data_IF_844459836456
#
_entry.id   IF_844459836456
#
_cell.length_a   1.000
_cell.length_b   1.000
_cell.length_c   1.000
_cell.angle_alpha   90.00
_cell.angle_beta   90.00
_cell.angle_gamma   90.00
#
_symmetry.space_group_name_H-M   'P 1'
#
loop_
_entity.id
_entity.type
_entity.pdbx_description
1 polymer ?
#
# COMPACT_ATOMS: atom_id res chain seq x y z
N UNK A 1 15.86 -7.38 7.54
CA UNK A 1 16.15 -8.54 7.13
C UNK A 1 16.58 -8.81 5.87
N UNK A 2 17.10 -9.63 5.21
CA UNK A 2 17.54 -9.74 3.76
C UNK A 2 15.97 -10.42 3.38
N UNK A 3 15.54 -10.03 1.42
CA UNK A 3 14.24 -10.14 0.86
C UNK A 3 14.12 -11.95 0.90
N UNK A 4 15.20 -12.82 0.44
CA UNK A 4 15.62 -13.80 0.27
C UNK A 4 15.07 -14.62 1.49
N UNK A 5 15.78 -14.05 2.93
CA UNK A 5 15.29 -14.91 4.17
C UNK A 5 13.55 -14.81 4.20
N UNK A 6 12.95 -13.43 4.28
CA UNK A 6 11.59 -13.31 4.09
C UNK A 6 10.50 -13.75 3.27
N UNK A 7 10.89 -13.82 2.13
CA UNK A 7 10.42 -14.25 1.41
C UNK A 7 9.53 -15.54 1.39
N UNK A 8 9.50 -16.48 2.03
CA UNK A 8 9.22 -17.62 2.56
C UNK A 8 7.95 -17.82 3.91
N UNK A 9 8.27 -16.17 4.11
CA UNK A 9 6.87 -16.62 5.04
C UNK A 9 6.00 -14.87 5.00
N UNK A 10 5.81 -14.51 3.55
CA UNK A 10 5.21 -13.28 3.38
C UNK A 10 4.18 -14.56 2.39
N UNK A 11 3.16 -14.19 2.59
CA UNK A 11 1.62 -14.27 1.99
C UNK A 11 0.78 -13.64 1.30
N UNK A 12 0.04 -13.96 0.41
CA UNK A 12 -0.49 -13.31 -0.16
C UNK A 12 -1.87 -12.14 1.05
N UNK A 13 -1.49 -11.29 0.41
CA UNK A 13 -2.34 -9.76 1.24
C UNK A 13 -1.50 -9.47 2.23
N UNK A 14 -0.64 -9.87 2.88
CA UNK A 14 0.84 -8.78 3.40
C UNK A 14 0.89 -7.88 2.53
N UNK A 15 1.15 -7.03 3.49
CA UNK A 15 1.66 -5.50 3.24
C UNK A 15 3.29 -5.49 3.19
N UNK A 16 3.48 -4.29 1.73
CA UNK A 16 4.43 -3.84 1.27
C UNK A 16 4.24 -2.58 2.01
N UNK A 17 5.18 -1.84 2.86
CA UNK A 17 5.72 -0.56 2.92
C UNK A 17 6.58 -0.03 2.53
N UNK A 18 7.30 1.15 1.85
CA UNK A 18 8.55 1.98 1.65
C UNK A 18 8.22 3.32 1.81
N UNK A 19 9.91 3.72 2.33
CA UNK A 19 10.09 5.37 2.50
C UNK A 19 10.67 5.65 1.11
N UNK A 20 9.57 6.68 0.43
CA UNK A 20 9.96 7.24 -0.84
C UNK A 20 10.55 8.19 -0.47
N UNK A 21 12.21 8.61 -1.12
CA UNK A 21 12.96 10.04 -1.35
C UNK A 21 12.50 11.13 -2.34
N UNK A 22 11.46 10.77 -2.93
CA UNK A 22 10.47 11.88 -3.51
C UNK A 22 9.86 12.99 -2.27
N UNK A 23 10.01 14.15 -2.82
CA UNK A 23 9.17 15.58 -2.28
C UNK A 23 8.31 15.24 -1.48
N UNK A 24 7.50 14.75 -2.10
CA UNK A 24 6.00 13.85 -1.91
C UNK A 24 6.08 12.83 -0.81
N UNK A 25 7.16 11.80 -1.08
CA UNK A 25 7.31 11.24 0.59
C UNK A 25 7.53 11.50 1.25
N UNK A 26 8.46 12.65 1.77
CA UNK A 26 9.47 13.67 2.53
C UNK A 26 8.18 14.26 2.87
N UNK A 27 7.33 15.13 2.69
CA UNK A 27 6.03 15.93 3.04
C UNK A 27 5.18 14.83 3.62
N UNK A 28 4.82 13.55 2.73
CA UNK A 28 3.77 12.89 3.89
C UNK A 28 4.39 12.08 5.02
N UNK A 29 5.86 11.36 5.08
CA UNK A 29 6.55 11.59 6.23
C UNK A 29 6.26 12.71 7.21
N UNK A 30 6.54 14.00 6.74
CA UNK A 30 6.26 14.94 8.00
C UNK A 30 4.96 14.67 8.62
N UNK A 31 4.10 15.32 7.89
CA UNK A 31 2.88 15.41 8.16
C UNK A 31 2.15 14.40 8.86
N UNK A 32 2.38 12.97 8.46
CA UNK A 32 2.19 11.53 9.14
C UNK A 32 2.95 11.17 10.51
N UNK A 33 3.65 11.75 10.72
CA UNK A 33 4.90 11.59 11.59
C UNK A 33 5.44 9.78 11.65
N UNK A 34 5.04 9.17 10.39
CA UNK A 34 5.70 8.14 10.28
C UNK A 34 7.01 7.96 9.08
N UNK A 35 7.51 7.04 9.48
CA UNK A 35 8.58 6.22 8.88
C UNK A 35 8.17 5.66 7.68
N UNK A 36 7.07 5.45 7.07
CA UNK A 36 6.31 5.13 5.67
C UNK A 36 5.50 6.14 4.84
N UNK A 37 6.13 6.00 3.67
CA UNK A 37 5.09 7.17 2.49
C UNK A 37 4.45 6.43 1.26
N UNK A 38 4.57 5.27 1.50
CA UNK A 38 3.63 4.69 0.22
C UNK A 38 3.32 3.06 0.89
N UNK A 39 2.23 2.58 0.80
CA UNK A 39 1.75 1.39 0.84
C UNK A 39 1.69 0.27 -0.20
N UNK A 40 1.79 -1.18 -0.79
CA UNK A 40 1.22 -1.98 -1.23
C UNK A 40 0.84 -3.41 -0.67
N UNK A 41 0.01 -4.45 -1.56
CA UNK A 41 0.13 -5.40 -0.99
C UNK A 41 1.13 -6.38 -1.95
N UNK A 42 1.41 -7.51 -1.36
CA UNK A 42 1.78 -8.45 -1.65
C UNK A 42 0.92 -9.52 -2.33
N UNK A 43 1.20 -10.11 -3.19
CA UNK A 43 0.41 -11.29 -4.09
C UNK A 43 1.51 -12.63 -4.74
N UNK A 44 1.25 -13.41 -4.69
CA UNK A 44 1.40 -14.23 -5.19
C UNK A 44 0.74 -15.06 -6.30
N UNK A 45 1.29 -14.93 -7.59
CA UNK A 45 0.80 -15.66 -8.46
C UNK A 45 1.50 -16.62 -9.28
N UNK A 46 1.01 -18.04 -8.96
CA UNK A 46 1.75 -19.17 -9.11
C UNK A 46 3.82 -19.07 -8.08
N UNK A 47 4.72 -19.13 -8.44
CA UNK A 47 5.81 -19.11 -7.49
C UNK A 47 6.65 -17.82 -7.74
N UNK A 48 5.95 -16.84 -8.66
CA UNK A 48 6.35 -15.35 -8.53
C UNK A 48 5.55 -14.55 -6.94
N UNK A 49 6.09 -13.62 -6.25
CA UNK A 49 5.63 -12.69 -5.85
C UNK A 49 5.98 -11.22 -6.47
N UNK A 50 5.03 -10.72 -6.39
CA UNK A 50 4.59 -9.48 -6.51
C UNK A 50 4.08 -8.40 -5.79
N UNK A 51 4.30 -7.24 -6.04
CA UNK A 51 3.85 -5.89 -5.26
C UNK A 51 2.98 -5.27 -6.00
N UNK A 52 1.60 -5.13 -5.86
CA UNK A 52 0.30 -4.64 -5.96
C UNK A 52 0.28 -3.21 -5.26
N UNK A 53 0.47 -2.61 -6.25
CA UNK A 53 0.63 -0.59 -5.64
C UNK A 53 0.12 0.66 -6.93
N UNK A 54 -0.49 1.53 -6.09
CA UNK A 54 -0.91 2.40 -7.01
C UNK A 54 0.37 3.75 -6.63
N UNK A 55 0.61 4.11 -8.25
CA UNK A 55 2.06 4.87 -8.29
C UNK A 55 1.43 6.18 -8.94
N UNK A 56 2.31 6.89 -9.15
CA UNK A 56 1.58 8.11 -10.04
C UNK A 56 1.35 8.10 -11.54
N UNK A 57 1.64 6.49 -12.22
CA UNK A 57 1.92 5.87 -13.38
C UNK A 57 0.76 4.97 -13.30
N UNK A 58 -0.65 4.94 -12.49
CA UNK A 58 -1.36 3.92 -12.25
C UNK A 58 -1.13 2.85 -11.46
N UNK A 59 -1.87 2.01 -11.58
CA UNK A 59 -1.96 0.78 -10.10
C UNK A 59 -1.22 -0.40 -11.43
N UNK A 60 -0.02 -0.63 -10.40
CA UNK A 60 0.89 -1.52 -11.13
C UNK A 60 0.98 -2.70 -10.45
N UNK A 61 1.57 -4.22 -11.06
CA UNK A 61 2.04 -4.91 -10.63
C UNK A 61 3.56 -5.58 -10.66
N UNK A 62 4.52 -5.36 -9.78
CA UNK A 62 5.85 -5.16 -10.12
C UNK A 62 6.65 -6.15 -9.21
N UNK A 63 7.69 -6.78 -9.69
CA UNK A 63 8.14 -8.16 -8.60
C UNK A 63 8.52 -7.49 -7.31
N UNK A 64 8.37 -8.61 -6.42
CA UNK A 64 8.80 -7.87 -5.33
C UNK A 64 10.58 -7.92 -5.09
N UNK A 65 10.93 -8.71 -5.48
CA UNK A 65 12.67 -8.60 -5.95
C UNK A 65 13.22 -7.04 -6.26
N UNK A 66 12.41 -6.24 -7.01
CA UNK A 66 12.49 -5.34 -7.48
C UNK A 66 12.60 -4.12 -6.40
N UNK A 67 12.64 -4.27 -5.58
CA UNK A 67 12.67 -3.55 -4.27
C UNK A 67 13.61 -3.75 -2.76
N UNK A 68 13.97 -2.64 -2.83
CA UNK A 68 15.37 -2.81 -1.81
C UNK A 68 14.52 -2.04 -0.45
N UNK A 69 15.10 -2.38 0.88
CA UNK A 69 14.47 -0.74 1.72
C UNK A 69 13.08 -1.30 2.12
N UNK A 70 12.34 -2.05 2.11
CA UNK A 70 10.89 -1.96 2.32
C UNK A 70 10.46 -2.81 3.81
N UNK A 71 9.44 -2.69 4.27
CA UNK A 71 8.88 -3.12 5.68
C UNK A 71 7.90 -3.52 5.18
N UNK A 72 7.86 -5.36 5.83
CA UNK A 72 6.71 -6.28 5.57
C UNK A 72 5.61 -6.14 6.80
N UNK A 73 5.04 -6.35 6.38
CA UNK A 73 3.51 -6.40 7.82
C UNK A 73 2.19 -7.72 7.04
N UNK A 74 1.31 -7.22 8.61
CA UNK A 74 0.50 -8.27 8.37
C UNK A 74 -0.63 -7.37 8.62
N UNK A 75 -1.87 -6.65 8.05
CA UNK A 75 -3.13 -6.39 8.76
C UNK A 75 -3.75 -7.49 9.86
N UNK A 76 -4.02 -7.13 10.94
CA UNK A 76 -5.29 -8.01 12.03
C UNK A 76 -6.50 -7.57 11.63
N UNK A 77 -6.86 -6.48 10.80
CA UNK A 77 -7.32 -5.98 9.56
C UNK A 77 -8.10 -6.39 8.69
N UNK A 78 -7.34 -7.28 7.74
CA UNK A 78 -7.74 -7.75 6.35
C UNK A 78 -8.95 -8.71 6.23
N UNK A 79 -9.69 -8.27 5.71
CA UNK A 79 -11.13 -9.41 5.61
C UNK A 79 -11.16 -9.71 3.92
N UNK A 80 -10.79 -10.78 3.23
CA UNK A 80 -10.63 -10.84 1.62
C UNK A 80 -9.87 -12.40 1.71
N UNK A 81 -10.99 -12.84 0.45
CA UNK A 81 -10.34 -13.96 -0.14
C UNK A 81 -9.50 -13.43 -1.13
N UNK A 82 -8.23 -14.73 -1.32
CA UNK A 82 -7.39 -14.81 -2.83
C UNK A 82 -8.08 -14.36 -3.79
N UNK A 83 -9.01 -15.10 -3.84
CA UNK A 83 -9.85 -14.72 -5.66
C UNK A 83 -10.12 -13.53 -5.67
N UNK A 84 -11.12 -12.42 -4.35
CA UNK A 84 -11.52 -11.07 -4.34
C UNK A 84 -10.34 -10.61 -4.74
N UNK A 85 -9.03 -10.41 -3.48
CA UNK A 85 -7.68 -9.83 -3.56
C UNK A 85 -7.34 -9.75 -5.45
N UNK A 86 -7.43 -10.87 -5.95
CA UNK A 86 -7.17 -10.79 -7.43
C UNK A 86 -7.43 -10.11 -8.36
N UNK A 87 -9.24 -10.61 -7.93
CA UNK A 87 -10.20 -9.91 -8.94
C UNK A 87 -10.03 -8.15 -8.98
N UNK A 88 -9.71 -7.91 -7.15
CA UNK A 88 -9.85 -6.20 -7.53
C UNK A 88 -8.60 -5.74 -7.69
N UNK A 89 -7.14 -6.19 -7.69
CA UNK A 89 -5.83 -6.22 -8.51
C UNK A 89 -6.44 -5.91 -9.61
N UNK A 90 -6.95 -6.78 -10.77
CA UNK A 90 -7.18 -6.54 -11.86
C UNK A 90 -8.25 -5.77 -12.37
N UNK A 91 -8.86 -5.23 -11.42
CA UNK A 91 -10.29 -4.00 -12.08
C UNK A 91 -9.31 -2.87 -11.81
N UNK A 92 -8.40 -2.56 -10.65
CA UNK A 92 -7.78 -1.78 -10.43
C UNK A 92 -6.49 -0.99 -11.18
N UNK A 93 -6.19 -1.78 -11.98
CA UNK A 93 -5.40 -1.67 -12.83
C UNK A 93 -5.89 -0.95 -13.88
N UNK A 94 -7.22 -0.84 -14.62
CA UNK A 94 -7.40 -0.21 -15.26
C UNK A 94 -8.31 1.18 -14.77
N UNK A 95 -7.94 1.52 -13.93
CA UNK A 95 -7.84 3.03 -13.24
C UNK A 95 -6.99 3.72 -13.22
N UNK A 96 -7.37 5.50 -13.42
CA UNK A 96 -6.69 6.18 -13.62
C UNK A 96 -5.85 6.64 -11.88
N UNK A 97 -4.69 7.11 -11.39
CA UNK A 97 -4.43 7.50 -10.38
C UNK A 97 -4.12 8.92 -10.15
N UNK A 98 -4.94 9.40 -9.29
CA UNK A 98 -5.40 10.93 -8.68
C UNK A 98 -3.84 11.67 -8.44
N UNK A 99 -3.11 11.74 -8.78
CA UNK A 99 -2.35 12.94 -8.17
C UNK A 99 -2.54 13.90 -7.88
N UNK A 100 -2.98 14.67 -8.41
CA UNK A 100 -3.02 16.08 -8.12
C UNK A 100 -4.26 16.13 -6.52
N UNK A 101 -5.53 14.98 -6.31
CA UNK A 101 -5.89 15.01 -5.43
C UNK A 101 -5.31 14.75 -4.18
N UNK A 102 -4.18 13.84 -4.49
CA UNK A 102 -3.01 13.10 -3.14
C UNK A 102 -2.26 14.74 -3.10
N UNK A 103 -1.84 15.05 -3.79
CA UNK A 103 -0.94 16.36 -3.43
C UNK A 103 -1.71 17.56 -2.56
N UNK A 104 -3.24 17.52 -2.86
CA UNK A 104 -4.11 18.65 -2.26
C UNK A 104 -4.80 18.39 -0.65
N UNK A 105 -4.82 16.74 -0.78
CA UNK A 105 -5.24 16.03 0.67
C UNK A 105 -5.24 16.53 1.57
N UNK A 106 -3.70 16.81 1.83
CA UNK A 106 -3.69 17.28 3.17
C UNK A 106 -4.17 18.75 3.76
N UNK A 107 -5.04 19.77 2.44
CA UNK A 107 -5.30 20.89 2.95
C UNK A 107 -6.62 21.03 2.11
N UNK A 108 -7.63 20.03 1.33
CA UNK A 108 -8.63 20.40 0.82
C UNK A 108 -9.36 18.76 1.29
N UNK A 109 -10.36 18.53 2.11
CA UNK A 109 -11.69 17.36 1.88
C UNK A 109 -11.72 16.89 0.60
N UNK A 110 -11.02 16.56 -0.14
CA UNK A 110 -11.37 16.16 -1.80
C UNK A 110 -12.12 14.77 -1.57
N UNK A 111 -13.64 14.66 -1.93
CA UNK A 111 -13.61 13.19 -1.81
C UNK A 111 -13.77 13.40 -3.68
N UNK A 112 -12.18 12.91 -3.89
CA UNK A 112 -11.96 12.62 -5.15
C UNK A 112 -12.33 10.62 -5.28
N UNK A 113 -12.67 11.08 -7.03
CA UNK A 113 -13.23 9.49 -7.11
C UNK A 113 -11.47 9.06 -7.58
N UNK A 114 -10.58 9.46 -7.35
CA UNK A 114 -9.36 8.37 -7.67
C UNK A 114 -8.68 8.05 -6.03
N UNK A 115 -8.42 6.95 -6.35
CA UNK A 115 -7.57 6.02 -5.18
C UNK A 115 -6.60 6.39 -4.78
N UNK A 116 -6.19 6.69 -3.68
CA UNK A 116 -4.48 6.80 -3.12
C UNK A 116 -4.10 5.27 -2.89
N UNK A 117 -2.24 5.52 -2.97
CA UNK A 117 -2.49 4.41 -2.39
C UNK A 117 -2.42 3.35 -1.40
N UNK A 118 -3.01 4.43 -0.26
CA UNK A 118 -3.48 3.35 0.64
C UNK A 118 -5.27 3.30 0.85
N UNK A 119 -5.84 3.88 0.60
CA UNK A 119 -7.50 3.97 -0.50
C UNK A 119 -7.43 2.54 -1.19
N UNK A 120 -6.77 2.33 -2.08
CA UNK A 120 -6.43 1.24 -3.23
C UNK A 120 -5.82 -0.13 -1.90
N UNK A 121 -5.19 0.07 -1.38
CA UNK A 121 -4.83 -0.88 -0.52
C UNK A 121 -5.87 -1.65 0.50
N UNK A 122 -6.32 -0.38 1.40
CA UNK A 122 -7.50 -0.28 2.57
C UNK A 122 -8.97 -1.54 1.83
N UNK A 123 -8.95 -0.76 0.68
CA UNK A 123 -10.64 -1.43 -0.43
C UNK A 123 -9.77 -3.00 -0.94
N UNK A 124 -8.45 -3.28 -1.56
CA UNK A 124 -8.29 -4.48 -1.78
C UNK A 124 -8.30 -5.51 -0.23
N UNK A 125 -7.54 -5.03 0.20
CA UNK A 125 -7.76 -6.13 1.65
C UNK A 125 -9.12 -5.59 2.76
N UNK A 126 -9.68 -5.29 2.27
CA UNK A 126 -11.57 -5.16 2.73
C UNK A 126 -10.79 -4.44 4.28
N UNK A 127 -10.01 -3.53 4.56
CA UNK A 127 -9.90 -2.62 5.84
C UNK A 127 -10.63 -1.77 5.97
N UNK A 128 -11.63 -1.86 6.99
CA UNK A 128 -13.09 -0.86 6.97
C UNK A 128 -12.39 0.04 7.60
N UNK A 129 -12.12 1.54 7.84
CA UNK A 129 -11.70 2.71 8.72
C UNK A 129 -12.61 2.98 9.01
N UNK A 130 -12.90 3.92 10.26
CA UNK A 130 -14.14 4.72 11.05
C UNK A 130 -13.78 5.96 10.69
N UNK A 131 -15.21 6.62 9.99
CA UNK A 131 -14.81 7.89 8.70
C UNK A 131 -14.20 8.79 9.56
N UNK A 132 -13.15 8.69 8.89
CA UNK A 132 -12.10 9.66 8.95
C UNK A 132 -12.32 10.78 8.26
N UNK A 133 -12.22 12.17 8.96
CA UNK A 133 -12.69 13.71 8.52
C UNK A 133 -11.22 13.86 6.76
N UNK A 134 -10.41 12.99 6.56
CA UNK A 134 -9.40 13.13 5.83
C UNK A 134 -9.04 11.52 5.14
N UNK A 135 -8.12 11.90 3.81
CA UNK A 135 -7.84 10.52 3.31
C UNK A 135 -7.10 9.42 4.28
N UNK A 136 -7.28 8.20 3.72
CA UNK A 136 -6.20 7.31 4.36
C UNK A 136 -5.05 7.65 4.28
N UNK A 137 -3.93 7.35 5.06
CA UNK A 137 -2.54 7.42 4.74
C UNK A 137 -2.07 5.87 4.73
N UNK A 138 -0.77 5.94 4.46
CA UNK A 138 -0.01 4.54 4.63
C UNK A 138 0.44 4.63 6.34
N UNK A 139 0.78 5.12 7.17
CA UNK A 139 0.55 4.99 8.86
C UNK A 139 -0.86 4.80 8.63
N UNK A 140 -1.76 5.21 8.62
CA UNK A 140 -2.77 4.77 9.19
C UNK A 140 -3.03 3.12 8.99
N UNK A 141 -2.98 2.06 7.92
CA UNK A 141 -2.67 1.14 7.46
C UNK A 141 -1.35 0.60 8.02
N UNK A 142 -0.06 1.28 8.05
CA UNK A 142 0.91 0.34 9.10
C UNK A 142 0.00 -0.11 10.64
N UNK A 143 -0.57 1.12 11.23
CA UNK A 143 -1.30 1.21 12.67
C UNK A 143 -2.31 -0.17 12.41
N UNK A 144 -2.59 -0.77 11.31
CA UNK A 144 -3.06 -2.00 11.86
C UNK A 144 -2.54 -2.87 11.91
N UNK A 145 -1.43 -3.08 10.92
CA UNK A 145 -0.50 -4.35 11.44
C UNK A 145 -0.32 -4.70 12.93
N UNK A 146 -0.74 -5.79 12.90
CA UNK A 146 0.27 -7.32 14.26
C UNK A 146 1.68 -6.98 14.55
N UNK A 147 2.42 -6.60 13.30
CA UNK A 147 4.06 -6.31 12.98
C UNK A 147 4.18 -5.53 11.89
N UNK A 148 5.59 -4.78 11.48
CA UNK A 148 6.02 -4.16 10.94
C UNK A 148 7.66 -4.56 11.00
N UNK A 149 7.95 -5.43 9.59
CA UNK A 149 9.68 -6.24 9.50
C UNK A 149 10.47 -5.30 8.87
N UNK A 150 11.28 -4.80 9.05
CA UNK A 150 12.15 -4.06 8.00
C UNK A 150 13.37 -4.94 7.10
N UNK A 151 13.19 -4.82 6.24
CA UNK A 151 13.95 -5.38 4.86
C UNK A 151 14.81 -4.43 4.16
N UNK A 152 16.08 -5.12 4.42
CA UNK A 152 17.39 -4.46 3.86
C UNK A 152 17.81 -5.28 2.63
#
# INVERSE_FOLDING_TARGET
MKYQKLRPDIVTGDLFFTATNSLFGKVTRLVTQSKVSHVGVFVWYEDRLFVAEATFKGFKLNEASDYTNYYHGRSARANFTEKQLKEDIKGLRKTRYDFLGMLMSPFYNTRSKQQFCSESTAKILGIEFPALNRGIFPSDIANTCSYLIGVK
#
